data_IF_652051360537
#
_entry.id   IF_652051360537
#
_cell.length_a   1.000
_cell.length_b   1.000
_cell.length_c   1.000
_cell.angle_alpha   90.00
_cell.angle_beta   90.00
_cell.angle_gamma   90.00
#
_symmetry.space_group_name_H-M   'P 1'
#
loop_
_entity.id
_entity.type
_entity.pdbx_description
1 polymer ?
#
# COMPACT_ATOMS: atom_id res chain seq x y z
N UNK A 1 -36.45 26.92 15.38
CA UNK A 1 -37.13 25.94 15.92
C UNK A 1 -35.71 25.07 15.02
N UNK A 2 -34.45 24.80 15.81
CA UNK A 2 -33.38 24.26 14.48
C UNK A 2 -33.25 22.66 13.76
N UNK A 3 -33.17 22.57 12.63
CA UNK A 3 -33.41 21.41 12.22
C UNK A 3 -32.05 20.81 12.82
N UNK A 4 -32.54 19.18 13.59
CA UNK A 4 -31.54 18.60 13.85
C UNK A 4 -31.08 17.90 12.43
N UNK A 5 -29.60 17.82 12.12
CA UNK A 5 -28.95 17.55 10.78
C UNK A 5 -28.34 16.43 11.32
N UNK A 6 -29.41 15.21 11.51
CA UNK A 6 -28.33 13.68 11.57
C UNK A 6 -27.00 13.64 10.78
N UNK A 7 -25.89 13.65 11.39
CA UNK A 7 -24.65 13.28 10.77
C UNK A 7 -25.40 11.55 10.53
N UNK A 8 -25.00 11.62 9.27
CA UNK A 8 -25.26 10.05 8.39
C UNK A 8 -23.67 9.60 8.79
N UNK A 9 -23.37 8.70 9.66
CA UNK A 9 -22.12 8.43 10.03
C UNK A 9 -22.47 7.57 8.60
N UNK A 10 -20.85 7.78 8.21
CA UNK A 10 -20.16 7.53 6.87
C UNK A 10 -20.04 5.76 7.00
N UNK A 11 -20.51 4.76 6.01
CA UNK A 11 -20.18 3.24 5.53
C UNK A 11 -18.58 3.40 6.10
N UNK A 12 -18.12 2.93 7.01
CA UNK A 12 -16.94 1.91 6.99
C UNK A 12 -15.94 1.79 5.25
N UNK A 13 -15.01 2.75 4.93
CA UNK A 13 -14.55 2.10 3.86
C UNK A 13 -14.06 0.55 3.93
N UNK A 14 -13.73 -0.11 2.73
CA UNK A 14 -13.14 -1.98 2.39
C UNK A 14 -11.45 -1.05 2.52
N UNK A 15 -10.03 -2.00 2.31
CA UNK A 15 -9.34 -1.54 2.25
C UNK A 15 -8.46 -1.31 1.10
N UNK A 16 -9.75 -2.00 -0.06
CA UNK A 16 -9.48 -1.58 -1.50
C UNK A 16 -10.14 -0.16 -1.87
N UNK A 17 -11.21 0.41 -0.96
CA UNK A 17 -11.43 1.61 -0.92
C UNK A 17 -10.41 2.84 -0.41
N UNK A 18 -9.96 2.01 0.56
CA UNK A 18 -9.06 3.23 1.26
C UNK A 18 -7.51 3.34 0.42
N UNK A 19 -6.99 2.00 -0.07
CA UNK A 19 -6.02 1.83 -0.98
C UNK A 19 -6.11 3.12 -2.01
N UNK A 20 -7.29 2.91 -2.50
CA UNK A 20 -7.56 3.45 -3.90
C UNK A 20 -7.90 5.17 -3.87
N UNK A 21 -8.46 5.25 -2.56
CA UNK A 21 -7.96 6.92 -2.15
C UNK A 21 -6.82 7.13 -1.91
N UNK A 22 -6.20 6.62 -1.04
CA UNK A 22 -4.62 6.51 -1.10
C UNK A 22 -3.46 7.26 -2.35
N UNK A 23 -4.42 6.10 -3.59
CA UNK A 23 -3.76 6.46 -4.95
C UNK A 23 -3.97 8.06 -5.44
N UNK A 24 -5.59 8.11 -5.24
CA UNK A 24 -5.83 9.58 -5.14
C UNK A 24 -5.08 10.74 -5.04
N UNK A 25 -4.93 10.52 -3.65
CA UNK A 25 -4.21 11.48 -2.75
C UNK A 25 -2.81 11.62 -3.23
N UNK A 26 -2.31 10.82 -3.56
CA UNK A 26 -1.00 10.77 -4.11
C UNK A 26 -1.01 11.72 -5.34
N UNK A 27 -1.53 11.09 -6.10
CA UNK A 27 -1.72 11.53 -7.54
C UNK A 27 -2.27 13.53 -7.53
N UNK A 28 -3.08 13.43 -6.39
CA UNK A 28 -3.28 15.26 -6.37
C UNK A 28 -2.49 15.75 -5.79
N UNK A 29 -1.45 15.52 -4.55
CA UNK A 29 -0.41 15.64 -4.38
C UNK A 29 0.49 15.87 -5.17
N UNK A 30 1.08 15.15 -6.09
CA UNK A 30 1.95 14.89 -7.21
C UNK A 30 1.50 16.36 -8.34
N UNK A 31 0.15 16.46 -8.25
CA UNK A 31 -0.01 17.72 -9.74
C UNK A 31 0.40 18.74 -8.94
N UNK A 32 -0.40 18.74 -7.78
CA UNK A 32 0.20 20.27 -7.03
C UNK A 32 1.56 20.52 -7.07
N UNK A 33 2.54 19.85 -7.08
CA UNK A 33 3.58 19.84 -6.56
C UNK A 33 4.28 19.94 -5.21
N UNK A 34 2.58 19.25 -4.46
CA UNK A 34 3.57 19.08 -2.46
C UNK A 34 4.35 18.13 -2.08
N UNK A 35 4.22 16.90 -3.19
CA UNK A 35 5.43 15.95 -3.10
C UNK A 35 6.62 15.78 -4.31
N UNK A 36 7.13 15.99 -4.32
CA UNK A 36 8.63 15.33 -5.35
C UNK A 36 8.91 13.53 -4.85
N UNK A 37 8.94 12.79 -5.97
CA UNK A 37 9.37 11.68 -6.11
C UNK A 37 11.03 11.40 -6.47
N UNK A 38 11.36 10.08 -5.94
CA UNK A 38 12.94 9.79 -6.30
C UNK A 38 12.40 8.43 -7.24
N UNK A 39 13.87 8.66 -8.21
CA UNK A 39 13.69 7.64 -9.54
C UNK A 39 14.10 6.30 -8.39
N UNK A 40 13.51 5.20 -8.68
CA UNK A 40 13.89 3.81 -8.05
C UNK A 40 15.03 3.20 -8.23
N UNK A 41 15.94 2.90 -7.41
CA UNK A 41 17.17 1.90 -7.66
C UNK A 41 17.65 0.68 -8.03
N UNK A 42 16.32 0.03 -8.12
CA UNK A 42 16.22 -1.11 -8.60
C UNK A 42 15.69 -1.34 -9.95
N UNK A 43 14.30 -0.63 -9.91
CA UNK A 43 13.47 -0.55 -10.88
C UNK A 43 13.24 1.14 -11.42
N UNK A 44 13.71 1.25 -12.59
CA UNK A 44 13.78 2.78 -13.34
C UNK A 44 12.09 3.23 -13.48
N UNK A 45 11.24 2.29 -13.67
CA UNK A 45 9.79 2.64 -13.95
C UNK A 45 8.82 3.01 -12.39
N UNK A 46 9.54 2.49 -11.36
CA UNK A 46 9.06 2.98 -10.10
C UNK A 46 9.72 4.21 -9.07
N UNK A 47 8.92 4.97 -8.41
CA UNK A 47 9.36 6.24 -7.99
C UNK A 47 8.73 6.09 -6.72
N UNK A 48 9.40 7.32 -5.81
CA UNK A 48 9.42 6.79 -4.21
C UNK A 48 9.25 8.22 -3.97
N UNK A 49 8.23 8.43 -2.48
CA UNK A 49 8.63 8.72 -2.05
C UNK A 49 8.51 8.71 -0.66
N UNK A 50 8.96 9.75 0.07
CA UNK A 50 9.18 9.30 2.22
C UNK A 50 8.59 10.18 2.59
N UNK A 51 7.89 10.00 3.89
CA UNK A 51 7.27 10.74 4.59
C UNK A 51 6.78 10.25 5.78
N UNK A 52 6.26 11.43 6.92
CA UNK A 52 6.36 10.81 8.59
C UNK A 52 5.07 11.21 8.94
N UNK A 53 4.25 10.39 8.36
CA UNK A 53 2.62 10.77 9.00
C UNK A 53 2.62 10.26 10.36
N UNK A 54 1.81 11.20 11.27
CA UNK A 54 2.47 10.78 12.61
C UNK A 54 3.59 10.20 13.41
N UNK A 55 4.47 10.96 12.80
CA UNK A 55 5.94 10.43 13.11
C UNK A 55 6.64 9.11 12.43
N UNK A 56 5.11 8.14 11.60
CA UNK A 56 5.90 6.60 11.75
C UNK A 56 6.06 7.06 10.17
N UNK A 57 7.06 6.00 9.81
CA UNK A 57 8.37 6.01 7.98
C UNK A 57 6.52 5.96 7.75
N UNK A 58 6.42 6.12 6.33
CA UNK A 58 5.69 6.01 5.37
C UNK A 58 6.70 6.35 3.79
N UNK A 59 6.78 4.89 3.11
CA UNK A 59 7.29 4.85 1.84
C UNK A 59 6.15 4.62 0.73
N UNK A 60 6.39 5.69 -0.08
CA UNK A 60 4.91 5.61 -1.16
C UNK A 60 5.62 5.30 -2.39
N UNK A 61 5.64 4.27 -3.04
CA UNK A 61 6.29 4.01 -4.69
C UNK A 61 4.98 4.34 -5.21
N UNK A 62 5.62 4.60 -6.28
CA UNK A 62 4.26 4.96 -7.68
C UNK A 62 4.88 4.46 -9.12
N UNK A 63 3.82 4.31 -10.19
CA UNK A 63 4.41 4.16 -11.84
C UNK A 63 3.77 4.84 -12.48
N UNK A 64 4.22 6.10 -13.10
CA UNK A 64 3.62 6.95 -14.21
C UNK A 64 3.48 6.39 -15.10
N UNK A 65 1.95 6.77 -15.77
CA UNK A 65 1.80 6.31 -17.07
C UNK A 65 2.66 6.83 -18.40
N UNK A 66 3.08 5.82 -18.95
CA UNK A 66 3.45 5.69 -20.22
C UNK A 66 3.25 6.45 -20.95
N UNK A 67 1.68 6.92 -21.28
CA UNK A 67 1.44 7.81 -22.27
C UNK A 67 0.49 8.70 -22.02
N UNK A 68 0.59 9.14 -20.38
CA UNK A 68 -0.53 10.47 -20.06
C UNK A 68 1.01 10.91 -18.92
N UNK A 69 1.32 12.02 -19.38
CA UNK A 69 2.28 12.68 -18.84
C UNK A 69 1.70 13.09 -17.51
N UNK A 70 2.93 12.89 -16.77
CA UNK A 70 2.72 12.94 -14.95
C UNK A 70 1.25 11.99 -14.41
N UNK A 71 1.15 11.13 -14.99
CA UNK A 71 -0.06 10.41 -13.88
C UNK A 71 -0.01 9.22 -13.54
N UNK A 72 0.02 8.98 -12.41
CA UNK A 72 0.04 8.24 -11.40
C UNK A 72 -0.44 7.29 -11.62
N UNK A 73 -0.60 6.36 -11.89
CA UNK A 73 -1.50 4.66 -12.53
C UNK A 73 -1.92 3.85 -11.33
N UNK A 74 -0.15 3.58 -10.93
CA UNK A 74 -0.61 3.10 -9.11
C UNK A 74 0.24 3.18 -8.45
N UNK A 75 -0.38 2.86 -7.63
CA UNK A 75 0.55 2.90 -5.72
C UNK A 75 0.68 2.04 -4.95
N UNK A 76 2.02 2.02 -4.30
CA UNK A 76 1.61 0.74 -3.13
C UNK A 76 3.13 1.60 -1.69
N UNK A 77 2.11 1.26 -1.06
CA UNK A 77 3.06 1.80 0.43
C UNK A 77 3.77 0.99 1.22
N UNK A 78 4.60 1.35 2.15
CA UNK A 78 5.59 0.32 2.90
C UNK A 78 5.14 1.58 4.22
N UNK A 79 4.22 1.06 5.28
CA UNK A 79 4.11 2.06 6.32
C UNK A 79 4.30 1.29 7.46
N UNK A 80 5.28 1.57 8.47
CA UNK A 80 6.16 1.11 9.60
C UNK A 80 4.44 1.54 10.44
N UNK A 81 4.27 -0.18 10.58
CA UNK A 81 2.58 -0.70 11.59
C UNK A 81 3.92 -0.63 13.18
N UNK A 82 3.84 -1.64 13.52
CA UNK A 82 4.37 -1.37 14.63
C UNK A 82 5.82 -2.24 14.68
N UNK A 83 6.31 -2.45 15.83
CA UNK A 83 7.72 -3.42 16.48
C UNK A 83 7.09 -4.13 17.29
N UNK A 84 7.39 -5.62 16.75
CA UNK A 84 7.19 -7.07 18.00
C UNK A 84 8.26 -7.20 17.72
N UNK A 85 8.58 -7.61 19.59
CA UNK A 85 10.15 -8.39 19.87
C UNK A 85 11.28 -7.72 19.28
N UNK A 86 11.23 -6.29 18.89
CA UNK A 86 12.33 -5.70 18.47
C UNK A 86 12.41 -5.91 16.53
N UNK A 87 11.26 -6.46 15.96
CA UNK A 87 11.12 -6.87 14.45
C UNK A 87 10.39 -5.87 14.01
N UNK A 88 10.71 -4.83 13.35
CA UNK A 88 9.62 -3.80 12.70
C UNK A 88 8.54 -4.49 11.60
N UNK A 89 7.41 -4.38 11.80
CA UNK A 89 6.25 -4.65 11.03
C UNK A 89 5.81 -3.72 9.97
N UNK A 90 5.54 -3.79 8.80
CA UNK A 90 5.79 -2.56 7.55
C UNK A 90 4.34 -3.46 7.07
N UNK A 91 3.04 -2.57 7.22
CA UNK A 91 1.68 -2.52 6.91
C UNK A 91 1.87 -2.48 4.89
N UNK A 92 1.89 -3.33 3.95
CA UNK A 92 2.31 -2.70 2.83
C UNK A 92 0.48 -3.08 2.56
N UNK A 93 0.18 -2.29 0.72
CA UNK A 93 -1.09 -2.17 0.24
C UNK A 93 -0.87 -1.34 -1.18
N UNK A 94 -1.82 -1.61 -1.74
CA UNK A 94 -1.33 -1.10 -3.01
C UNK A 94 -2.85 -0.89 -3.64
N UNK A 95 -2.78 0.10 -4.78
CA UNK A 95 -3.89 -0.18 -5.75
C UNK A 95 -3.74 0.84 -7.33
N UNK A 96 -4.45 0.58 -8.14
CA UNK A 96 -4.34 0.89 -9.66
C UNK A 96 -5.61 1.55 -10.19
N UNK A 97 -5.04 2.55 -11.08
CA UNK A 97 -6.20 3.49 -11.58
C UNK A 97 -7.40 2.71 -12.33
N UNK A 98 -8.50 3.26 -12.01
CA UNK A 98 -9.47 1.94 -12.80
C UNK A 98 -9.25 1.75 -14.20
N UNK A 99 -8.69 2.92 -15.02
CA UNK A 99 -8.66 2.55 -16.55
C UNK A 99 -7.16 1.70 -16.39
N UNK A 100 -6.57 1.21 -15.92
CA UNK A 100 -5.26 0.91 -15.86
C UNK A 100 -5.05 -0.78 -15.31
N UNK A 101 -6.34 -1.08 -14.55
CA UNK A 101 -6.58 -2.31 -14.05
C UNK A 101 -6.33 -3.62 -15.76
N UNK A 102 -6.26 -4.68 -14.98
CA UNK A 102 -6.21 -5.84 -15.85
C UNK A 102 -5.04 -6.07 -16.55
N UNK A 103 -4.08 -4.97 -16.30
CA UNK A 103 -3.04 -5.07 -17.58
C UNK A 103 -1.57 -5.77 -16.82
N UNK A 104 -1.83 -5.57 -15.29
CA UNK A 104 -0.47 -6.37 -14.68
C UNK A 104 0.47 -5.40 -13.72
N UNK A 105 -0.41 -3.88 -13.80
CA UNK A 105 0.31 -3.31 -13.01
C UNK A 105 0.00 -3.29 -11.39
N UNK A 106 -0.88 -4.03 -10.84
CA UNK A 106 -1.48 -4.31 -9.76
C UNK A 106 0.21 -5.35 -9.01
N UNK A 107 0.60 -6.15 -9.62
CA UNK A 107 1.05 -6.93 -9.50
C UNK A 107 2.80 -6.26 -9.43
N UNK A 108 3.04 -5.54 -10.21
CA UNK A 108 4.04 -4.95 -10.74
C UNK A 108 4.45 -3.93 -9.90
N UNK A 109 3.17 -2.55 -9.38
CA UNK A 109 3.60 -2.05 -8.09
C UNK A 109 4.08 -2.85 -7.10
N UNK A 110 3.05 -3.64 -6.92
CA UNK A 110 3.11 -4.17 -5.73
C UNK A 110 5.02 -4.83 -5.54
N UNK A 111 5.38 -5.97 -6.24
CA UNK A 111 6.86 -6.59 -6.44
C UNK A 111 7.63 -5.80 -6.47
N UNK A 112 7.47 -4.21 -7.33
CA UNK A 112 8.90 -3.81 -7.54
C UNK A 112 8.86 -2.71 -6.31
N UNK A 113 8.03 -2.82 -5.75
CA UNK A 113 7.89 -1.53 -4.41
C UNK A 113 8.62 -2.65 -3.36
N UNK A 114 8.19 -4.22 -3.28
CA UNK A 114 8.79 -4.59 -2.64
C UNK A 114 10.16 -4.80 -2.02
N UNK A 115 10.67 -4.77 -4.25
CA UNK A 115 12.17 -5.22 -3.92
C UNK A 115 12.87 -4.03 -4.02
N UNK A 116 12.43 -2.78 -4.08
CA UNK A 116 13.07 -1.30 -3.56
C UNK A 116 12.95 -1.36 -2.40
N UNK A 117 11.97 -1.48 -1.64
CA UNK A 117 12.08 -1.62 -0.26
C UNK A 117 13.01 -2.28 0.57
N UNK A 118 13.23 -3.59 0.08
CA UNK A 118 14.25 -4.25 0.45
C UNK A 118 15.85 -4.31 0.14
N UNK A 119 15.92 -3.76 -0.69
CA UNK A 119 17.11 -2.86 -1.17
C UNK A 119 17.74 -1.67 -0.18
N UNK A 120 16.25 -1.07 -0.06
CA UNK A 120 16.73 0.76 0.66
C UNK A 120 16.95 -0.15 2.22
N UNK A 121 15.96 -1.11 2.96
CA UNK A 121 16.88 -1.33 4.50
C UNK A 121 17.89 -2.20 4.46
N UNK A 122 18.57 -2.48 3.05
CA UNK A 122 19.66 -3.97 3.63
C UNK A 122 20.91 -2.66 4.41
N UNK A 123 20.55 -3.85 5.47
CA UNK A 123 21.98 -3.28 6.80
C UNK A 123 21.30 -2.23 7.28
N UNK A 124 20.17 -1.42 7.54
CA UNK A 124 19.64 -0.81 8.05
C UNK A 124 18.69 -1.05 9.08
N UNK A 125 18.16 -2.73 8.83
CA UNK A 125 16.82 -2.98 9.79
C UNK A 125 18.08 -4.78 10.18
N UNK A 126 18.83 -4.32 11.16
CA UNK A 126 19.68 -5.63 11.80
C UNK A 126 18.72 -6.37 12.41
N UNK A 127 17.61 -6.79 13.08
CA UNK A 127 16.82 -7.67 13.63
C UNK A 127 16.18 -8.18 12.45
N UNK A 128 16.76 -8.10 11.28
CA UNK A 128 15.12 -8.42 10.56
C UNK A 128 13.89 -7.27 10.33
N UNK A 129 12.85 -7.80 9.80
CA UNK A 129 11.60 -7.14 9.46
C UNK A 129 10.48 -7.87 8.69
N UNK A 130 9.18 -7.66 8.65
CA UNK A 130 8.10 -8.14 8.61
C UNK A 130 7.67 -7.54 7.44
N UNK A 131 7.01 -7.82 6.72
CA UNK A 131 5.83 -7.61 5.63
C UNK A 131 4.53 -7.92 5.70
N UNK A 132 3.86 -7.39 5.96
CA UNK A 132 2.49 -7.75 5.99
C UNK A 132 1.46 -7.41 5.58
N UNK A 133 0.39 -7.76 4.61
CA UNK A 133 -0.64 -6.83 4.17
C UNK A 133 -2.09 -7.92 4.19
N UNK A 134 -3.44 -6.59 4.45
CA UNK A 134 -4.51 -7.53 4.91
C UNK A 134 -5.66 -6.96 3.65
N UNK A 135 -6.13 -8.18 3.18
CA UNK A 135 -7.26 -8.12 1.95
C UNK A 135 -7.85 -8.26 2.49
N UNK A 136 -9.56 -7.70 2.54
CA UNK A 136 -10.72 -8.34 2.84
C UNK A 136 -11.42 -9.52 1.56
N UNK A 137 -12.13 -10.34 2.44
CA UNK A 137 -12.86 -11.40 1.35
C UNK A 137 -13.92 -10.44 0.65
N UNK A 138 -13.49 -11.30 -0.59
CA UNK A 138 -13.86 -10.59 -1.78
C UNK A 138 -13.06 -9.78 -2.96
N UNK A 139 -12.38 -9.86 -2.53
CA UNK A 139 -10.63 -8.47 -3.66
C UNK A 139 -10.33 -10.16 -3.45
N UNK A 140 -10.42 -10.91 -4.94
CA UNK A 140 -9.89 -11.51 -5.69
C UNK A 140 -8.76 -11.31 -6.22
N UNK A 141 -8.90 -10.25 -6.86
CA UNK A 141 -7.24 -9.73 -7.31
C UNK A 141 -6.33 -9.04 -6.54
N UNK A 142 -6.47 -8.68 -5.20
CA UNK A 142 -5.64 -8.56 -4.05
C UNK A 142 -5.31 -9.73 -3.16
N UNK A 143 -6.12 -10.93 -3.14
CA UNK A 143 -5.81 -12.01 -2.74
C UNK A 143 -4.51 -12.61 -3.25
N UNK A 144 -4.98 -13.04 -5.15
CA UNK A 144 -4.14 -13.28 -5.78
C UNK A 144 -2.57 -12.89 -5.85
N UNK A 145 -2.59 -11.44 -6.10
CA UNK A 145 -1.25 -11.09 -5.51
C UNK A 145 -0.48 -10.79 -4.45
N UNK A 146 -0.86 -10.92 -3.01
CA UNK A 146 -0.65 -11.42 -1.80
C UNK A 146 -0.02 -12.56 -1.61
N UNK A 147 -1.05 -13.06 -1.98
CA UNK A 147 -0.58 -15.16 -1.94
C UNK A 147 0.35 -15.06 -2.47
N UNK A 148 0.97 -14.49 -4.02
CA UNK A 148 2.02 -14.41 -4.64
C UNK A 148 3.20 -14.20 -3.76
N UNK A 149 2.72 -12.87 -3.20
CA UNK A 149 4.18 -12.19 -3.22
C UNK A 149 4.41 -12.10 -1.93
N UNK A 150 3.96 -12.33 -0.92
CA UNK A 150 4.07 -12.63 0.39
C UNK A 150 4.07 -14.27 1.14
N UNK A 151 2.91 -14.70 0.66
CA UNK A 151 2.75 -16.18 1.11
C UNK A 151 1.86 -15.78 2.61
N UNK A 152 2.69 -16.93 3.24
CA UNK A 152 1.91 -16.94 4.69
C UNK A 152 0.38 -16.26 5.17
N UNK A 153 -0.38 -16.81 4.33
CA UNK A 153 -1.90 -16.57 4.88
C UNK A 153 -2.62 -16.91 5.94
N UNK A 154 -3.12 -16.20 6.40
CA UNK A 154 -4.04 -16.47 7.56
C UNK A 154 -5.37 -15.83 7.53
N UNK A 155 -6.36 -16.39 7.85
CA UNK A 155 -8.18 -16.47 7.39
C UNK A 155 -8.69 -15.22 9.25
N UNK A 156 -9.08 -14.25 9.11
CA UNK A 156 -9.61 -13.89 10.52
C UNK A 156 -10.82 -13.22 10.22
N UNK A 157 -11.82 -12.95 11.36
CA UNK A 157 -13.07 -12.64 10.96
C UNK A 157 -12.82 -11.22 11.11
N UNK A 158 -13.14 -10.29 10.62
CA UNK A 158 -13.26 -8.72 10.47
C UNK A 158 -15.14 -8.21 10.87
N UNK A 159 -15.21 -7.78 12.26
CA UNK A 159 -16.28 -7.89 12.52
C UNK A 159 -17.05 -6.37 12.08
N UNK A 160 -16.24 -5.27 11.91
CA UNK A 160 -16.79 -4.29 11.79
C UNK A 160 -17.39 -3.94 10.03
N UNK A 161 -16.84 -5.15 9.08
CA UNK A 161 -17.88 -5.09 8.26
C UNK A 161 -18.09 -6.22 7.54
N UNK A 162 -18.54 -7.40 8.78
CA UNK A 162 -18.99 -8.61 8.23
C UNK A 162 -18.78 -9.46 7.23
N UNK A 163 -17.33 -9.52 7.35
CA UNK A 163 -16.64 -9.97 6.55
C UNK A 163 -15.50 -11.05 6.92
N UNK A 164 -14.83 -12.12 6.21
CA UNK A 164 -13.35 -12.03 6.55
C UNK A 164 -12.39 -11.22 6.31
N UNK A 165 -11.20 -11.27 6.76
CA UNK A 165 -10.03 -10.83 6.17
C UNK A 165 -8.71 -11.73 5.97
N UNK A 166 -7.75 -11.14 5.09
CA UNK A 166 -6.94 -12.67 5.02
C UNK A 166 -5.25 -11.51 5.19
N UNK A 167 -4.91 -12.03 6.35
CA UNK A 167 -3.29 -11.57 6.57
C UNK A 167 -2.68 -12.42 5.63
N UNK A 168 -1.84 -11.84 5.21
CA UNK A 168 -0.31 -12.34 4.46
C UNK A 168 0.95 -11.31 4.82
N UNK A 169 1.86 -12.47 5.49
CA UNK A 169 3.31 -12.35 5.97
C UNK A 169 3.92 -12.74 5.62
N UNK A 170 5.15 -12.09 5.31
CA UNK A 170 6.42 -12.71 5.13
C UNK A 170 7.67 -11.81 5.91
N UNK A 171 8.52 -12.77 6.44
CA UNK A 171 9.81 -12.45 7.11
C UNK A 171 10.56 -11.95 6.65
N UNK A 172 11.80 -11.18 6.22
CA UNK A 172 12.82 -10.78 5.94
C UNK A 172 14.44 -10.97 7.10
N UNK A 173 14.96 -12.35 6.70
CA UNK A 173 15.78 -11.81 7.94
C UNK A 173 16.93 -11.14 7.46
N UNK A 174 17.56 -10.96 8.82
CA UNK A 174 18.60 -9.87 8.56
C UNK A 174 19.94 -10.20 8.07
#
# INVERSE_FOLDING_TARGET
MFGKFKKQASKPMTGAELAEEGLRQVAIAAKNGDIDFQRGRVHEDIFAHADQPAGMMRLTYVMISPTVENEVIARCVMLLDRVEANTPVFQMDWAVLESYRGQGFGIAVALKSLMEFTNGMQGKLKSGYVIEAVVDEGNDASLKIARKILGGEKVLPNPAIGKNTHSFLRVFPA
#
